data_IF_707014357534
#
_entry.id   IF_707014357534
#
_cell.length_a   1.000
_cell.length_b   1.000
_cell.length_c   1.000
_cell.angle_alpha   90.00
_cell.angle_beta   90.00
_cell.angle_gamma   90.00
#
_symmetry.space_group_name_H-M   'P 1'
#
loop_
_entity.id
_entity.type
_entity.pdbx_description
1 polymer ?
#
# COMPACT_ATOMS: atom_id res chain seq x y z
N UNK A 1 -10.70 -18.24 -7.22
CA UNK A 1 -10.65 -19.43 -6.42
C UNK A 1 -9.91 -20.60 -6.81
N UNK A 2 -9.29 -20.57 -7.92
CA UNK A 2 -7.98 -21.18 -7.73
C UNK A 2 -6.59 -21.33 -7.03
N UNK A 3 -6.34 -19.90 -6.24
CA UNK A 3 -5.32 -19.87 -5.82
C UNK A 3 -5.76 -20.75 -4.40
N UNK A 4 -7.10 -20.73 -3.44
CA UNK A 4 -7.52 -21.60 -2.36
C UNK A 4 -7.61 -22.87 -2.40
N UNK A 5 -8.00 -23.06 -3.62
CA UNK A 5 -7.72 -24.76 -3.79
C UNK A 5 -5.95 -25.52 -3.74
N UNK A 6 -5.17 -24.24 -4.67
CA UNK A 6 -3.65 -24.73 -4.10
C UNK A 6 -3.15 -24.31 -3.35
N UNK A 7 -3.46 -23.99 -2.21
CA UNK A 7 -3.12 -23.57 -0.85
C UNK A 7 -3.66 -24.97 -0.05
N UNK A 8 -4.65 -25.27 -0.11
CA UNK A 8 -5.31 -26.54 0.17
C UNK A 8 -4.24 -27.85 -0.35
N UNK A 9 -4.16 -27.96 -1.67
CA UNK A 9 -3.29 -29.05 -2.09
C UNK A 9 -1.95 -29.17 -1.24
N UNK A 10 -1.02 -28.13 -1.09
CA UNK A 10 0.22 -27.81 -1.05
C UNK A 10 0.11 -28.25 0.59
N UNK A 11 -0.47 -27.27 1.74
CA UNK A 11 -0.63 -27.46 3.38
C UNK A 11 -1.57 -28.59 3.56
N UNK A 12 -1.74 -29.33 3.15
CA UNK A 12 -2.96 -30.50 3.55
C UNK A 12 -3.47 -30.38 4.71
N UNK A 13 -4.21 -29.16 5.57
CA UNK A 13 -4.11 -29.02 6.64
C UNK A 13 -4.95 -29.79 6.89
N UNK A 14 -5.39 -29.99 8.65
CA UNK A 14 -5.94 -31.58 9.46
C UNK A 14 -7.58 -31.31 9.15
N UNK A 15 -7.90 -29.60 9.14
CA UNK A 15 -9.08 -29.37 9.23
C UNK A 15 -9.08 -28.43 7.84
N UNK A 16 -9.48 -28.80 6.77
CA UNK A 16 -9.57 -28.03 5.77
C UNK A 16 -10.43 -26.67 6.01
N UNK A 17 -11.94 -26.88 6.16
CA UNK A 17 -12.72 -25.91 5.99
C UNK A 17 -12.52 -24.74 7.08
N UNK A 18 -12.02 -25.14 7.97
CA UNK A 18 -11.70 -24.00 9.08
C UNK A 18 -9.97 -23.23 8.59
N UNK A 19 -9.01 -23.77 8.17
CA UNK A 19 -8.31 -23.14 7.07
C UNK A 19 -8.77 -22.24 5.69
N UNK A 20 -9.30 -22.77 5.23
CA UNK A 20 -10.24 -21.76 4.12
C UNK A 20 -11.15 -20.99 4.59
N UNK A 21 -11.59 -20.81 6.00
CA UNK A 21 -12.19 -19.83 6.70
C UNK A 21 -11.08 -18.62 7.26
N UNK A 22 -10.29 -19.35 7.75
CA UNK A 22 -8.85 -17.99 8.00
C UNK A 22 -8.42 -17.36 7.15
N UNK A 23 -7.93 -18.23 6.40
CA UNK A 23 -7.80 -17.78 4.59
C UNK A 23 -8.34 -16.24 4.39
N UNK A 24 -10.04 -16.62 4.80
CA UNK A 24 -10.66 -15.81 3.46
C UNK A 24 -11.13 -14.65 4.84
N UNK A 25 -11.14 -14.60 5.81
CA UNK A 25 -10.76 -14.05 7.14
C UNK A 25 -9.77 -12.59 7.74
N UNK A 26 -8.69 -13.09 6.91
CA UNK A 26 -7.34 -12.70 6.25
C UNK A 26 -7.49 -11.70 5.19
N UNK A 27 -7.96 -12.29 4.11
CA UNK A 27 -8.38 -11.48 3.10
C UNK A 27 -9.32 -10.58 3.07
N UNK A 28 -10.28 -10.57 4.53
CA UNK A 28 -11.64 -9.56 4.16
C UNK A 28 -11.00 -8.44 5.15
N UNK A 29 -9.85 -8.57 5.80
CA UNK A 29 -9.14 -7.55 7.07
C UNK A 29 -8.50 -6.68 5.88
N UNK A 30 -7.32 -7.80 5.01
CA UNK A 30 -6.58 -7.05 3.34
C UNK A 30 -7.79 -6.01 2.80
N UNK A 31 -8.42 -6.07 2.97
CA UNK A 31 -9.59 -5.23 2.07
C UNK A 31 -9.87 -4.71 1.19
N UNK A 32 -9.64 -5.06 -0.28
CA UNK A 32 -9.96 -4.94 -1.40
C UNK A 32 -8.80 -4.09 -2.39
N UNK A 33 -7.77 -3.75 -1.35
CA UNK A 33 -6.48 -2.91 -2.25
C UNK A 33 -5.38 -3.35 -1.54
N UNK A 34 -3.87 -3.48 -2.68
CA UNK A 34 -3.09 -3.61 -1.35
C UNK A 34 -2.60 -2.95 -0.80
N UNK A 35 -1.75 -3.51 0.38
CA UNK A 35 -1.34 -2.55 1.37
C UNK A 35 -0.66 -1.58 1.13
N UNK A 36 -0.56 -1.12 0.32
CA UNK A 36 0.19 0.15 -0.47
C UNK A 36 0.67 1.56 0.40
N UNK A 37 -0.18 1.45 1.29
CA UNK A 37 -0.52 2.66 2.55
C UNK A 37 -0.66 2.45 4.02
N UNK A 38 0.22 1.65 4.28
CA UNK A 38 0.53 1.36 6.31
C UNK A 38 1.79 1.97 6.45
N UNK A 39 2.07 2.39 7.54
CA UNK A 39 3.22 3.06 8.08
C UNK A 39 4.77 2.94 7.54
N UNK A 40 4.55 1.78 7.13
CA UNK A 40 5.97 1.51 7.01
C UNK A 40 6.33 1.66 5.45
N UNK A 41 5.32 1.59 4.48
CA UNK A 41 5.06 1.65 3.04
C UNK A 41 4.91 3.00 2.60
N UNK A 42 4.44 4.18 3.57
CA UNK A 42 4.41 5.55 3.50
C UNK A 42 6.33 6.18 3.70
N UNK A 43 6.52 5.41 4.77
CA UNK A 43 8.02 5.47 5.23
C UNK A 43 9.26 5.42 4.04
N UNK A 44 8.62 4.41 3.74
CA UNK A 44 9.36 4.32 2.34
C UNK A 44 9.46 4.74 1.08
N UNK A 45 8.04 5.18 0.44
CA UNK A 45 7.37 6.54 -0.44
C UNK A 45 8.38 7.59 -0.23
N UNK A 46 8.29 8.13 1.20
CA UNK A 46 9.18 9.54 1.49
C UNK A 46 10.79 9.23 1.13
N UNK A 47 10.96 8.29 1.11
CA UNK A 47 12.63 8.16 1.50
C UNK A 47 13.10 8.29 -0.41
N UNK A 48 12.11 7.38 -0.90
CA UNK A 48 12.53 7.54 -2.38
C UNK A 48 12.39 8.66 -2.70
N UNK A 49 11.23 9.63 -2.16
CA UNK A 49 10.68 10.92 -2.88
C UNK A 49 12.34 11.61 -2.36
N UNK A 50 12.65 11.90 -1.43
CA UNK A 50 13.69 12.48 -0.64
C UNK A 50 15.21 11.66 -0.67
N UNK A 51 15.72 11.67 -1.89
CA UNK A 51 16.84 11.31 -2.14
C UNK A 51 18.27 12.10 -1.78
N UNK A 52 17.82 13.36 -1.30
CA UNK A 52 18.65 14.23 -0.22
C UNK A 52 19.00 14.13 1.11
N UNK A 53 17.77 13.45 1.22
CA UNK A 53 17.26 12.87 2.83
C UNK A 53 17.88 14.38 3.78
N UNK A 54 16.20 15.43 2.90
CA UNK A 54 16.17 16.77 3.54
C UNK A 54 14.92 16.75 4.56
N UNK A 55 14.65 15.57 4.69
CA UNK A 55 13.42 14.86 5.67
C UNK A 55 12.12 16.18 5.52
N UNK A 56 12.13 16.44 4.05
CA UNK A 56 10.88 17.13 3.13
C UNK A 56 10.88 16.45 1.89
N UNK A 57 9.38 16.83 1.20
CA UNK A 57 9.55 16.54 -0.05
C UNK A 57 9.03 18.17 -0.74
N UNK A 58 9.13 18.33 -2.09
CA UNK A 58 8.50 19.56 -2.81
C UNK A 58 7.25 19.14 -3.05
N UNK A 59 6.36 20.07 -3.46
CA UNK A 59 5.13 19.73 -3.72
C UNK A 59 4.88 19.43 -5.27
N UNK A 60 6.04 19.24 -5.62
CA UNK A 60 6.19 18.52 -7.22
C UNK A 60 6.73 17.06 -6.95
N UNK A 61 7.46 16.68 -6.00
CA UNK A 61 7.68 15.52 -5.74
C UNK A 61 6.36 14.75 -5.19
N UNK A 62 5.46 15.55 -4.39
CA UNK A 62 4.31 14.93 -3.81
C UNK A 62 3.34 14.55 -4.99
N UNK A 63 3.26 15.25 -5.81
CA UNK A 63 2.66 15.22 -7.24
C UNK A 63 2.78 13.89 -8.27
N UNK A 64 4.04 13.97 -8.16
CA UNK A 64 4.92 13.00 -8.95
C UNK A 64 5.04 11.72 -8.41
N UNK A 65 4.58 11.60 -6.85
CA UNK A 65 4.32 10.60 -6.36
C UNK A 65 3.17 9.74 -6.12
N UNK A 66 2.18 10.38 -6.04
CA UNK A 66 0.90 10.83 -6.08
C UNK A 66 0.33 9.97 -7.53
N UNK A 67 0.64 10.41 -8.64
CA UNK A 67 0.30 10.35 -10.24
C UNK A 67 1.09 9.27 -10.65
N UNK A 68 2.12 9.06 -10.47
CA UNK A 68 3.43 8.56 -11.16
C UNK A 68 3.31 6.84 -10.52
N UNK A 69 3.93 7.08 -9.11
CA UNK A 69 3.93 6.03 -9.02
C UNK A 69 2.98 5.45 -8.39
N UNK A 70 1.99 5.84 -7.15
CA UNK A 70 1.22 5.29 -6.73
C UNK A 70 -0.40 5.33 -7.40
N UNK A 71 -0.42 6.16 -9.08
CA UNK A 71 -1.33 5.89 -9.56
C UNK A 71 -2.56 6.94 -9.12
N UNK A 72 -2.34 7.20 -7.76
CA UNK A 72 -3.56 8.57 -7.18
C UNK A 72 -3.99 9.12 -8.37
N UNK A 73 -5.31 9.87 -8.81
CA UNK A 73 -5.67 10.56 -9.75
C UNK A 73 -6.56 11.82 -9.21
N UNK A 74 -6.79 11.49 -7.74
CA UNK A 74 -7.61 12.61 -6.80
C UNK A 74 -6.42 13.11 -5.85
N UNK A 75 -5.84 13.66 -5.76
CA UNK A 75 -4.45 14.36 -4.96
C UNK A 75 -5.16 15.82 -4.60
N UNK A 76 -4.69 16.00 -2.86
CA UNK A 76 -5.35 17.43 -2.57
C UNK A 76 -3.84 18.54 -3.34
N UNK A 77 -4.51 19.24 -3.98
CA UNK A 77 -3.65 20.99 -4.72
C UNK A 77 -3.51 21.79 -4.02
N UNK A 78 -3.85 21.80 -2.83
CA UNK A 78 -3.67 22.82 -1.95
C UNK A 78 -3.48 22.40 -0.58
N UNK A 79 -2.26 20.99 -0.26
CA UNK A 79 -1.84 20.59 1.11
C UNK A 79 -1.28 21.74 2.00
N UNK A 80 -1.46 21.81 3.03
CA UNK A 80 -1.28 22.74 4.26
C UNK A 80 0.50 22.43 3.83
N UNK A 81 0.98 24.06 4.17
CA UNK A 81 2.38 23.83 3.45
C UNK A 81 2.77 24.39 2.31
N UNK A 82 1.90 24.08 1.37
CA UNK A 82 2.39 24.38 -0.12
C UNK A 82 2.59 25.49 -0.59
N UNK A 83 2.18 26.54 0.08
CA UNK A 83 2.73 27.85 0.41
C UNK A 83 4.23 28.34 0.67
N UNK A 84 4.64 26.99 1.58
CA UNK A 84 6.28 27.46 1.63
C UNK A 84 6.66 26.67 1.32
N UNK A 85 6.81 25.89 0.04
CA UNK A 85 7.30 25.35 -0.96
C UNK A 85 8.18 25.55 -1.52
N UNK A 86 9.22 25.37 -1.32
CA UNK A 86 10.73 26.25 -1.63
C UNK A 86 11.56 25.02 -2.62
#
# INVERSE_FOLDING_TARGET
VENLTSMLLFHKPENPREFVVEQLEQLKIYGSGPELFNSSNVTAVLRILDPMNKQYITFAQYKHAALTMLGIKDINECPEGVNEDR
#
